data_IF_603257857349
#
_entry.id   IF_603257857349
#
_cell.length_a   1.000
_cell.length_b   1.000
_cell.length_c   1.000
_cell.angle_alpha   90.00
_cell.angle_beta   90.00
_cell.angle_gamma   90.00
#
_symmetry.space_group_name_H-M   'P 1'
#
loop_
_entity.id
_entity.type
_entity.pdbx_description
1 polymer ?
#
# COMPACT_ATOMS: atom_id res chain seq x y z
N UNK A 1 -5.78 1.56 -4.19
CA UNK A 1 -6.06 0.62 -3.09
C UNK A 1 -7.42 -0.01 -2.89
N UNK A 2 -8.64 1.03 -3.64
CA UNK A 2 -10.24 0.90 -3.57
C UNK A 2 -10.22 -0.56 -3.98
N UNK A 3 -10.12 -0.26 -5.15
CA UNK A 3 -10.58 -1.14 -6.86
C UNK A 3 -10.25 -2.69 -5.83
N UNK A 4 -9.10 -3.22 -5.32
CA UNK A 4 -8.49 -4.44 -5.25
C UNK A 4 -9.65 -5.26 -4.26
N UNK A 5 -9.45 -3.88 -2.95
CA UNK A 5 -10.66 -4.33 -2.21
C UNK A 5 -11.78 -4.73 -2.18
N UNK A 6 -12.59 -3.47 -3.54
CA UNK A 6 -13.64 -4.26 -4.09
C UNK A 6 -14.22 -4.78 -4.98
N UNK A 7 -12.91 -5.51 -5.80
CA UNK A 7 -13.42 -6.84 -6.35
C UNK A 7 -13.09 -8.30 -5.14
N UNK A 8 -11.84 -8.30 -4.01
CA UNK A 8 -11.64 -9.10 -3.13
C UNK A 8 -13.15 -9.33 -2.93
N UNK A 9 -14.05 -8.22 -2.02
CA UNK A 9 -15.49 -8.22 -1.25
C UNK A 9 -16.37 -8.37 -2.66
N UNK A 10 -16.09 -8.43 -4.12
CA UNK A 10 -17.26 -8.96 -4.94
C UNK A 10 -17.21 -10.36 -4.98
N UNK A 11 -15.85 -11.09 -4.53
CA UNK A 11 -15.81 -12.06 -5.07
C UNK A 11 -16.29 -12.97 -3.81
N UNK A 12 -16.30 -12.36 -2.69
CA UNK A 12 -16.79 -13.11 -1.31
C UNK A 12 -18.69 -13.25 -1.55
N UNK A 13 -19.00 -12.39 -2.21
CA UNK A 13 -20.24 -11.74 -2.65
C UNK A 13 -20.65 -12.81 -3.57
N UNK A 14 -20.46 -12.88 -4.44
CA UNK A 14 -20.51 -14.10 -5.63
C UNK A 14 -20.45 -15.47 -5.08
N UNK A 15 -19.79 -15.63 -4.25
CA UNK A 15 -19.83 -17.20 -3.43
C UNK A 15 -20.71 -17.87 -3.15
N UNK A 16 -21.92 -16.82 -2.69
CA UNK A 16 -22.95 -17.45 -2.32
C UNK A 16 -24.21 -17.48 -3.59
N UNK A 17 -24.41 -16.90 -4.36
CA UNK A 17 -24.93 -16.71 -5.35
C UNK A 17 -24.50 -17.54 -6.73
N UNK A 18 -23.66 -18.44 -6.75
CA UNK A 18 -22.98 -19.61 -7.66
C UNK A 18 -22.37 -18.70 -9.62
N UNK A 19 -22.39 -17.08 -9.16
CA UNK A 19 -21.73 -16.61 -10.17
C UNK A 19 -20.41 -15.95 -10.07
N UNK A 20 -19.07 -16.99 -9.80
CA UNK A 20 -18.08 -17.10 -8.75
C UNK A 20 -17.25 -16.48 -10.03
N UNK A 21 -17.00 -17.60 -11.26
CA UNK A 21 -16.27 -17.10 -12.11
C UNK A 21 -15.97 -15.77 -12.84
N UNK A 22 -16.91 -15.17 -12.73
CA UNK A 22 -16.55 -13.58 -13.51
C UNK A 22 -16.14 -12.79 -12.68
N UNK A 23 -16.43 -12.87 -10.89
CA UNK A 23 -15.31 -11.79 -9.79
C UNK A 23 -14.80 -12.44 -10.01
N UNK A 24 -13.61 -13.45 -9.86
CA UNK A 24 -12.42 -14.09 -10.14
C UNK A 24 -11.58 -13.52 -11.09
N UNK A 25 -12.18 -13.84 -11.91
CA UNK A 25 -11.35 -13.16 -13.83
C UNK A 25 -11.56 -11.30 -13.51
N UNK A 26 -12.56 -11.00 -12.89
CA UNK A 26 -11.91 -9.91 -12.89
C UNK A 26 -10.97 -9.38 -11.79
N UNK A 27 -10.64 -9.92 -10.69
CA UNK A 27 -9.80 -9.82 -9.64
C UNK A 27 -8.50 -10.28 -10.49
N UNK A 28 -9.07 -11.42 -10.84
CA UNK A 28 -7.34 -12.23 -11.65
C UNK A 28 -6.34 -10.94 -12.97
N UNK A 29 -7.65 -10.61 -13.19
CA UNK A 29 -7.05 -9.20 -14.28
C UNK A 29 -6.37 -8.70 -13.78
N UNK A 30 -7.32 -7.43 -12.62
CA UNK A 30 -6.73 -6.28 -11.68
C UNK A 30 -5.21 -6.67 -11.36
N UNK A 31 -4.87 -7.97 -10.49
CA UNK A 31 -3.74 -8.27 -10.35
C UNK A 31 -2.53 -8.26 -11.14
N UNK A 32 -2.73 -8.96 -12.53
CA UNK A 32 -2.32 -8.94 -13.58
C UNK A 32 -1.21 -7.64 -13.83
N UNK A 33 -2.40 -6.57 -13.68
CA UNK A 33 -2.48 -5.47 -14.88
C UNK A 33 -1.36 -4.55 -13.12
N UNK A 34 -1.14 -5.23 -11.88
CA UNK A 34 -0.45 -4.54 -10.89
C UNK A 34 0.67 -4.99 -11.03
N UNK A 35 0.62 -6.39 -11.44
CA UNK A 35 2.18 -6.86 -11.62
C UNK A 35 2.38 -6.56 -12.87
N UNK A 36 1.94 -6.35 -14.02
CA UNK A 36 2.89 -5.39 -15.47
C UNK A 36 3.33 -3.96 -14.76
N UNK A 37 2.05 -3.54 -13.77
CA UNK A 37 2.87 -1.87 -13.59
C UNK A 37 4.22 -2.15 -12.83
N UNK A 38 4.57 -2.93 -12.10
CA UNK A 38 5.67 -3.27 -11.19
C UNK A 38 6.82 -3.75 -12.27
N UNK A 39 6.50 -4.31 -13.56
CA UNK A 39 7.41 -4.86 -14.11
C UNK A 39 7.73 -3.46 -15.12
N UNK A 40 6.85 -2.43 -15.71
CA UNK A 40 7.14 -1.34 -16.27
C UNK A 40 7.62 -0.74 -15.49
N UNK A 41 7.57 -0.10 -13.98
CA UNK A 41 8.86 0.52 -13.00
C UNK A 41 9.56 0.12 -12.53
N UNK A 42 9.97 -1.35 -13.11
CA UNK A 42 11.07 -1.65 -12.13
C UNK A 42 12.27 -0.93 -11.75
N UNK A 43 12.64 -0.17 -12.64
CA UNK A 43 13.68 0.99 -12.73
C UNK A 43 13.76 1.78 -11.15
N UNK A 44 12.60 2.32 -11.30
CA UNK A 44 11.82 3.36 -9.90
C UNK A 44 11.53 2.85 -9.08
N UNK A 45 11.24 1.94 -8.88
CA UNK A 45 11.13 0.82 -7.65
C UNK A 45 12.32 0.71 -7.29
N UNK A 46 13.13 -0.20 -8.29
CA UNK A 46 14.81 -0.17 -7.43
C UNK A 46 15.17 1.28 -6.86
N UNK A 47 15.47 2.57 -8.04
CA UNK A 47 16.07 3.64 -7.49
C UNK A 47 15.23 4.35 -6.26
N UNK A 48 13.96 3.95 -6.04
CA UNK A 48 13.06 4.22 -4.83
C UNK A 48 13.85 3.34 -3.46
N UNK A 49 14.38 2.09 -3.39
CA UNK A 49 14.78 1.26 -3.00
C UNK A 49 16.49 1.90 -2.31
N UNK A 50 17.03 1.86 -3.28
CA UNK A 50 18.43 2.82 -3.32
C UNK A 50 18.42 3.96 -2.12
N UNK A 51 17.26 4.75 -2.96
CA UNK A 51 17.12 6.27 -2.06
C UNK A 51 16.44 5.98 -0.88
N UNK A 52 15.71 5.42 -0.03
CA UNK A 52 14.30 5.65 0.42
C UNK A 52 14.49 4.54 1.54
N UNK A 53 15.16 3.31 1.06
CA UNK A 53 14.83 2.73 2.26
C UNK A 53 16.08 2.10 3.30
N UNK A 54 15.86 1.86 4.49
CA UNK A 54 16.50 1.94 5.76
C UNK A 54 15.37 1.64 7.05
N UNK A 55 16.60 1.50 7.80
CA UNK A 55 15.62 0.83 9.50
C UNK A 55 14.03 0.89 9.44
N UNK A 56 13.94 2.28 9.14
CA UNK A 56 12.23 2.58 9.12
C UNK A 56 11.41 2.50 8.24
N UNK A 57 12.27 2.49 7.11
CA UNK A 57 11.19 2.26 5.55
C UNK A 57 11.39 1.22 4.44
N UNK A 58 10.54 0.02 4.79
CA UNK A 58 10.61 -0.85 3.70
C UNK A 58 10.06 -0.81 2.61
N UNK A 59 10.83 -0.52 1.66
CA UNK A 59 10.12 -1.16 -0.09
C UNK A 59 10.24 -2.33 -0.78
N UNK A 60 8.87 -2.84 -1.00
CA UNK A 60 8.79 -4.47 -1.19
C UNK A 60 8.82 -4.33 -2.39
N UNK A 61 9.61 -4.58 -3.45
CA UNK A 61 9.93 -4.60 -4.87
C UNK A 61 8.92 -5.49 -5.62
N UNK A 62 8.43 -6.82 -4.81
CA UNK A 62 7.61 -7.40 -5.80
C UNK A 62 5.81 -7.23 -5.13
N UNK A 63 5.88 -6.85 -3.73
CA UNK A 63 4.43 -6.06 -3.57
C UNK A 63 3.99 -4.78 -4.00
N UNK A 64 4.94 -3.80 -3.95
CA UNK A 64 5.06 -2.78 -4.00
C UNK A 64 3.85 -1.98 -5.57
N UNK A 65 3.11 -1.07 -4.73
CA UNK A 65 2.21 -0.22 -5.54
C UNK A 65 2.56 1.16 -6.37
N UNK A 66 2.63 1.28 -7.61
CA UNK A 66 2.81 2.79 -8.55
C UNK A 66 1.82 3.65 -8.93
N UNK A 67 2.43 4.29 -8.16
CA UNK A 67 1.05 5.53 -9.15
C UNK A 67 2.31 6.52 -10.08
N UNK A 68 1.85 6.38 -11.25
CA UNK A 68 2.46 7.50 -11.96
C UNK A 68 1.63 9.34 -11.92
N UNK A 69 2.65 9.97 -11.43
CA UNK A 69 2.46 11.52 -12.30
C UNK A 69 3.16 12.34 -13.09
N UNK A 70 2.92 13.52 -13.17
CA UNK A 70 3.59 14.21 -14.11
C UNK A 70 5.04 14.38 -14.23
N UNK A 71 5.72 14.30 -12.70
CA UNK A 71 6.70 14.49 -12.35
C UNK A 71 7.75 13.38 -11.45
N UNK A 72 6.90 12.15 -12.23
CA UNK A 72 7.53 10.57 -11.38
C UNK A 72 6.61 9.53 -10.86
N UNK A 73 6.92 8.74 -10.31
CA UNK A 73 6.29 7.90 -9.76
C UNK A 73 6.37 7.91 -8.10
N UNK A 74 5.02 7.65 -7.62
CA UNK A 74 4.83 6.95 -6.29
C UNK A 74 5.30 5.82 -6.01
N UNK A 75 6.11 5.28 -5.00
CA UNK A 75 6.05 3.99 -5.13
C UNK A 75 5.95 3.72 -3.30
N UNK A 76 5.03 2.77 -3.11
CA UNK A 76 4.45 2.10 -1.70
C UNK A 76 5.63 1.74 -1.35
N UNK A 77 5.79 2.24 -0.04
CA UNK A 77 6.52 1.72 0.79
C UNK A 77 5.82 1.37 2.52
N UNK A 78 6.55 0.24 3.60
CA UNK A 78 6.04 -0.04 4.49
C UNK A 78 7.03 1.38 5.57
N UNK A 79 6.39 2.17 6.49
CA UNK A 79 6.94 2.45 7.75
C UNK A 79 7.07 2.15 8.96
N UNK A 80 7.93 1.74 9.65
CA UNK A 80 8.20 1.09 10.68
C UNK A 80 7.56 1.97 11.72
N UNK A 81 6.73 1.73 12.53
CA UNK A 81 6.55 2.64 14.03
C UNK A 81 6.74 2.25 15.24
N UNK A 82 7.27 2.69 15.72
CA UNK A 82 7.86 2.10 17.34
C UNK A 82 6.39 2.09 18.40
N UNK A 83 6.70 0.68 19.04
CA UNK A 83 5.17 1.10 19.64
C UNK A 83 5.71 1.86 21.11
N UNK A 84 6.89 2.28 21.38
CA UNK A 84 7.05 3.28 22.75
C UNK A 84 6.50 4.58 22.16
N UNK A 85 6.47 4.91 21.10
CA UNK A 85 5.69 6.97 20.54
C UNK A 85 3.94 6.28 20.86
N UNK A 86 3.27 5.53 21.16
CA UNK A 86 2.06 5.41 21.38
C UNK A 86 1.76 5.78 22.77
N UNK A 87 2.59 6.19 23.41
CA UNK A 87 2.60 7.29 24.98
C UNK A 87 3.67 8.30 25.88
N UNK A 88 4.04 8.74 24.17
CA UNK A 88 3.85 10.24 24.13
C UNK A 88 3.03 11.07 25.31
N UNK A 89 3.34 11.56 26.53
CA UNK A 89 2.56 11.96 27.45
C UNK A 89 1.68 13.52 26.25
N UNK A 90 0.26 13.46 25.99
CA UNK A 90 -0.20 15.10 26.32
C UNK A 90 0.00 15.65 27.97
N UNK A 91 1.10 16.12 27.65
CA UNK A 91 1.49 17.05 28.88
C UNK A 91 0.04 17.95 28.81
N UNK A 92 -0.46 18.11 29.32
CA UNK A 92 -1.71 19.42 29.84
C UNK A 92 -0.30 20.91 30.99
N UNK A 93 -0.26 21.49 29.50
CA UNK A 93 0.27 22.61 30.00
C UNK A 93 -0.09 23.06 31.57
N UNK A 94 0.22 22.47 32.53
CA UNK A 94 -0.01 22.94 34.16
C UNK A 94 -0.08 24.67 34.00
N UNK A 95 -0.95 25.66 33.86
CA UNK A 95 -0.62 26.77 34.43
C UNK A 95 0.14 27.26 35.54
N UNK A 96 0.77 28.23 35.71
CA UNK A 96 2.01 28.75 36.47
C UNK A 96 0.88 28.87 37.73
N UNK A 97 1.06 28.81 38.70
CA UNK A 97 0.46 29.50 39.87
C UNK A 97 1.61 30.67 40.68
N UNK A 98 1.10 32.19 41.34
CA UNK A 98 0.82 33.12 41.14
C UNK A 98 2.22 34.32 41.09
#
# INVERSE_FOLDING_TARGET
>A
MHLLERLAREVVARWEYGDLAEAVNALDRHLQDIAKDRERHAELIERAIDLYQDDDIQIDADASLVCESEAGAFVMGWLWVSGRDSGAAIHPEATPPP
#
